data_IF_051301201221
#
_entry.id   IF_051301201221
#
_cell.length_a   1.000
_cell.length_b   1.000
_cell.length_c   1.000
_cell.angle_alpha   90.00
_cell.angle_beta   90.00
_cell.angle_gamma   90.00
#
_symmetry.space_group_name_H-M   'P 1'
#
loop_
_entity.id
_entity.type
_entity.pdbx_description
1 polymer ?
#
# COMPACT_ATOMS: atom_id res chain seq x y z
N UNK A 1 -15.35 3.08 6.31
CA UNK A 1 -15.18 4.11 5.60
C UNK A 1 -16.86 4.81 5.49
N UNK A 2 -17.62 3.66 4.87
CA UNK A 2 -18.62 4.32 4.65
C UNK A 2 -19.86 5.31 6.09
N UNK A 3 -19.43 4.49 7.09
CA UNK A 3 -20.26 5.07 8.05
C UNK A 3 -19.25 6.74 8.60
N UNK A 4 -17.75 6.97 8.28
CA UNK A 4 -17.15 7.86 8.68
C UNK A 4 -17.64 8.98 7.60
N UNK A 5 -18.03 8.51 6.40
CA UNK A 5 -18.65 9.58 5.06
C UNK A 5 -19.76 10.26 5.95
N UNK A 6 -20.91 9.26 5.94
CA UNK A 6 -21.87 9.59 6.66
C UNK A 6 -22.18 10.74 7.82
N UNK A 7 -20.97 10.13 8.60
CA UNK A 7 -21.09 10.97 9.63
C UNK A 7 -19.94 12.10 9.71
N UNK A 8 -19.24 12.66 8.61
CA UNK A 8 -18.24 13.63 8.34
C UNK A 8 -17.10 13.26 9.25
N UNK A 9 -16.70 12.31 9.52
CA UNK A 9 -15.39 11.77 10.16
C UNK A 9 -14.43 11.87 9.61
N UNK A 10 -12.98 12.31 9.46
CA UNK A 10 -11.88 11.93 8.74
C UNK A 10 -11.64 11.07 8.90
N UNK A 11 -10.69 10.16 8.05
CA UNK A 11 -10.57 8.57 8.02
C UNK A 11 -8.96 8.87 7.90
N UNK A 12 -8.43 7.92 8.77
CA UNK A 12 -6.63 7.84 8.85
C UNK A 12 -6.23 6.49 9.24
N UNK A 13 -5.00 6.18 8.00
CA UNK A 13 -4.64 4.87 7.65
C UNK A 13 -3.20 4.98 8.33
N UNK A 14 -2.93 4.13 9.71
CA UNK A 14 -1.87 3.51 9.82
C UNK A 14 -1.96 2.22 9.52
N UNK A 15 -0.10 2.73 8.18
CA UNK A 15 -0.29 1.47 7.11
C UNK A 15 0.91 0.51 7.78
N UNK A 16 0.41 -0.96 8.18
CA UNK A 16 1.64 -1.91 8.25
C UNK A 16 0.85 -3.58 7.86
N UNK A 17 1.08 -3.48 6.50
CA UNK A 17 0.04 -4.34 5.32
C UNK A 17 1.56 -4.48 4.89
N UNK A 18 1.18 -6.37 4.67
CA UNK A 18 1.74 -7.07 3.80
C UNK A 18 1.35 -7.57 2.59
N UNK A 19 0.07 -7.56 2.22
CA UNK A 19 -0.80 -7.16 1.56
C UNK A 19 -1.92 -8.44 1.65
N UNK A 20 -2.97 -8.83 0.86
CA UNK A 20 -3.94 -9.87 1.19
C UNK A 20 -3.38 -11.02 1.58
N UNK A 21 -4.35 -11.63 1.89
CA UNK A 21 -4.33 -13.27 2.37
C UNK A 21 -4.34 -14.05 0.79
N UNK A 22 -3.41 -14.98 0.62
CA UNK A 22 -3.35 -15.85 -0.29
C UNK A 22 -4.00 -17.37 -0.52
N UNK A 23 -3.95 -17.89 -1.22
CA UNK A 23 -4.95 -19.79 -1.25
C UNK A 23 -5.90 -19.57 -2.02
N UNK A 24 -6.06 -20.98 -2.71
CA UNK A 24 -7.33 -21.50 -3.24
C UNK A 24 -8.90 -20.70 -2.06
N UNK A 25 -8.95 -21.13 -1.07
CA UNK A 25 -9.98 -21.06 -0.41
C UNK A 25 -10.42 -19.48 -0.01
N UNK A 26 -9.57 -18.56 -0.33
CA UNK A 26 -9.60 -17.05 -0.33
C UNK A 26 -10.01 -16.51 -1.20
N UNK A 27 -9.60 -16.93 -2.33
CA UNK A 27 -9.67 -16.70 -3.74
C UNK A 27 -11.26 -17.13 -4.31
N UNK A 28 -11.72 -18.48 -3.89
CA UNK A 28 -12.90 -18.74 -3.83
C UNK A 28 -13.93 -18.45 -3.25
N UNK A 29 -13.31 -18.00 -1.74
CA UNK A 29 -14.63 -16.94 -0.62
C UNK A 29 -14.37 -15.38 -1.03
N UNK A 30 -13.59 -15.01 -2.17
CA UNK A 30 -14.60 -13.56 -2.98
C UNK A 30 -13.25 -12.22 -2.64
N UNK A 31 -12.06 -13.05 -2.02
CA UNK A 31 -10.75 -11.69 -1.70
C UNK A 31 -11.00 -10.99 -2.53
N UNK A 32 -11.14 -11.02 -3.75
CA UNK A 32 -10.63 -9.94 -4.99
C UNK A 32 -12.07 -8.91 -4.44
N UNK A 33 -13.29 -10.08 -4.72
CA UNK A 33 -13.95 -8.95 -4.51
C UNK A 33 -14.42 -8.34 -3.31
N UNK A 34 -14.06 -8.35 -2.23
CA UNK A 34 -14.51 -8.20 -1.37
C UNK A 34 -12.77 -7.17 -0.58
N UNK A 35 -11.71 -7.39 -1.51
CA UNK A 35 -10.33 -6.12 -1.56
C UNK A 35 -11.46 -5.19 -2.62
N UNK A 36 -11.68 -5.57 -3.19
CA UNK A 36 -12.58 -4.68 -4.34
C UNK A 36 -13.75 -3.20 -3.39
N UNK A 37 -14.41 -3.97 -3.04
CA UNK A 37 -14.81 -3.23 -2.15
C UNK A 37 -14.31 -1.85 -1.30
N UNK A 38 -13.48 -2.20 -0.52
CA UNK A 38 -12.54 -1.69 0.19
C UNK A 38 -12.03 -0.88 -0.83
N UNK A 39 -11.55 -0.86 -1.49
CA UNK A 39 -10.51 0.08 -2.54
C UNK A 39 -11.86 0.96 -3.12
N UNK A 40 -12.83 0.76 -3.50
CA UNK A 40 -13.96 1.32 -3.88
C UNK A 40 -14.10 2.54 -3.02
N UNK A 41 -14.21 2.26 -1.92
CA UNK A 41 -14.76 3.06 -0.84
C UNK A 41 -13.70 4.16 -0.45
N UNK A 42 -12.34 3.77 -0.50
CA UNK A 42 -11.57 4.68 -0.42
C UNK A 42 -11.06 5.74 -1.54
N UNK A 43 -10.99 5.38 -2.58
CA UNK A 43 -11.34 6.08 -3.83
C UNK A 43 -12.33 6.90 -3.77
N UNK A 44 -13.96 6.67 -3.44
CA UNK A 44 -14.95 7.61 -3.48
C UNK A 44 -15.19 7.98 -1.97
N UNK A 45 -14.31 8.21 -1.39
CA UNK A 45 -14.48 8.32 0.30
C UNK A 45 -14.25 10.41 -0.16
N UNK A 46 -15.45 11.29 0.57
CA UNK A 46 -15.28 12.46 0.35
C UNK A 46 -15.47 13.16 1.66
N UNK A 47 -14.53 12.46 2.38
CA UNK A 47 -13.81 12.84 4.17
C UNK A 47 -11.87 13.25 4.12
N UNK A 48 -11.36 13.97 4.53
CA UNK A 48 -10.28 14.24 4.77
C UNK A 48 -9.65 12.84 5.03
N UNK A 49 -8.75 12.34 3.88
CA UNK A 49 -8.17 11.48 4.42
C UNK A 49 -6.29 11.03 4.81
N UNK A 50 -6.00 10.77 5.70
CA UNK A 50 -4.67 10.49 6.27
C UNK A 50 -4.18 9.55 6.51
N UNK A 51 -2.72 9.56 5.87
CA UNK A 51 -2.11 8.49 5.99
C UNK A 51 -0.77 8.42 6.18
N UNK A 52 -0.85 7.59 7.20
CA UNK A 52 0.82 7.02 8.23
C UNK A 52 1.48 6.00 7.31
N UNK A 53 2.63 5.55 7.57
CA UNK A 53 3.47 4.72 6.96
C UNK A 53 4.11 3.99 8.37
N UNK A 54 3.38 3.20 8.54
CA UNK A 54 4.41 2.53 10.21
C UNK A 54 5.03 1.72 10.08
N UNK A 55 4.72 0.65 9.05
CA UNK A 55 5.70 -0.31 8.97
C UNK A 55 5.46 -0.73 7.18
N UNK A 56 5.48 -1.90 6.95
CA UNK A 56 5.26 -2.39 5.61
C UNK A 56 3.81 -1.71 4.85
N UNK A 57 4.20 -1.41 3.83
CA UNK A 57 3.25 -0.76 2.88
C UNK A 57 3.34 -1.54 1.71
N UNK A 58 2.64 -2.49 1.51
CA UNK A 58 3.84 -3.64 0.38
C UNK A 58 1.81 -3.64 -0.44
N UNK A 59 2.10 -3.48 -2.37
CA UNK A 59 1.25 -3.89 -2.63
C UNK A 59 -0.41 -4.10 -2.90
N UNK A 60 -1.35 -4.64 -3.11
CA UNK A 60 -2.52 -4.40 -3.08
C UNK A 60 -2.76 -3.62 -1.74
N UNK A 61 -1.96 -4.06 -0.47
CA UNK A 61 -2.41 -3.81 0.73
C UNK A 61 -2.28 -2.15 0.92
N UNK A 62 -0.82 -1.52 -0.05
CA UNK A 62 -1.26 -0.04 0.40
C UNK A 62 -2.29 0.84 -0.55
N UNK A 63 -2.82 -0.15 -1.30
CA UNK A 63 -3.94 0.82 -2.44
C UNK A 63 -5.20 0.43 -1.53
N UNK A 64 -5.27 -0.64 -1.05
CA UNK A 64 -6.55 -0.83 0.53
C UNK A 64 -6.40 0.09 1.33
N UNK A 65 -5.46 0.95 1.61
CA UNK A 65 -5.18 1.61 2.99
C UNK A 65 -4.83 3.00 2.36
N UNK A 66 -5.15 3.93 1.29
CA UNK A 66 -5.04 5.14 0.59
C UNK A 66 -3.31 5.34 1.09
N UNK A 67 -2.72 4.37 0.40
CA UNK A 67 -1.83 4.75 -0.37
C UNK A 67 -1.51 6.10 -1.38
N UNK A 68 -0.35 6.70 -1.75
CA UNK A 68 -0.39 7.68 -2.76
C UNK A 68 -1.43 8.16 -3.92
N UNK A 69 -1.47 6.82 -4.76
CA UNK A 69 -2.23 6.96 -5.71
C UNK A 69 -4.44 7.41 -5.45
N UNK A 70 -4.21 7.27 -4.12
CA UNK A 70 -5.32 7.64 -3.47
C UNK A 70 -5.65 9.16 -3.01
N UNK A 71 -4.76 10.00 -3.51
CA UNK A 71 -4.57 10.95 -2.90
C UNK A 71 -4.80 11.45 -1.32
N UNK A 72 -4.37 11.26 -0.22
CA UNK A 72 -4.58 11.16 0.93
C UNK A 72 -4.21 13.14 0.91
N UNK A 73 -4.91 13.30 2.32
CA UNK A 73 -4.56 14.84 2.36
C UNK A 73 -2.97 15.16 2.85
N UNK A 74 -2.34 14.64 3.40
CA UNK A 74 -1.65 14.58 3.92
C UNK A 74 -0.67 12.59 3.96
N UNK A 75 0.34 12.56 3.51
CA UNK A 75 0.94 10.89 3.89
C UNK A 75 2.45 11.18 4.15
N UNK A 76 2.59 10.80 5.41
CA UNK A 76 4.01 10.68 6.19
C UNK A 76 4.20 9.09 6.30
N UNK A 77 5.43 9.13 6.42
CA UNK A 77 6.39 8.12 6.41
C UNK A 77 7.02 7.95 7.77
N UNK A 78 7.06 6.34 8.86
CA UNK A 78 8.43 6.59 9.43
C UNK A 78 9.72 5.64 8.74
N UNK A 79 10.89 6.37 9.70
CA UNK A 79 11.89 6.00 9.26
C UNK A 79 12.05 4.26 9.15
N UNK A 80 10.71 3.80 9.79
CA UNK A 80 11.42 2.31 9.63
C UNK A 80 10.13 1.78 9.06
N UNK A 81 9.58 2.21 8.07
CA UNK A 81 8.35 1.96 7.32
C UNK A 81 9.32 1.24 5.95
N UNK A 82 8.29 0.49 5.14
CA UNK A 82 8.53 0.22 3.69
C UNK A 82 7.98 0.26 3.25
N UNK A 83 8.25 0.47 1.43
CA UNK A 83 7.30 0.66 0.68
C UNK A 83 7.28 -0.26 -0.65
N UNK A 84 7.02 -0.98 -1.02
CA UNK A 84 7.27 -1.53 -2.49
C UNK A 84 6.03 -2.90 -2.97
N UNK A 85 6.21 -2.64 -4.20
CA UNK A 85 5.30 -3.90 -4.79
C UNK A 85 4.85 -5.01 -4.18
N UNK A 86 5.85 -5.40 -3.81
CA UNK A 86 6.01 -6.55 -2.52
C UNK A 86 7.46 -6.68 -1.88
N UNK A 87 7.79 -7.82 -0.80
CA UNK A 87 8.63 -7.78 0.04
C UNK A 87 10.01 -8.52 -1.03
N UNK A 88 11.08 -8.12 -0.18
CA UNK A 88 12.47 -8.42 -1.07
C UNK A 88 12.23 -10.06 -1.30
N UNK A 89 11.87 -11.10 -0.45
CA UNK A 89 12.15 -12.31 -0.08
C UNK A 89 10.89 -12.93 -1.17
N UNK A 90 9.90 -12.34 -1.22
CA UNK A 90 8.72 -12.75 -2.19
C UNK A 90 9.38 -12.77 -3.76
N UNK A 91 9.60 -11.43 -4.06
CA UNK A 91 9.96 -10.96 -5.16
C UNK A 91 11.41 -12.04 -5.90
N UNK A 92 12.64 -11.98 -5.12
CA UNK A 92 13.41 -13.33 -5.42
C UNK A 92 12.70 -14.30 -5.60
N UNK A 93 11.96 -15.29 -4.78
CA UNK A 93 11.48 -16.40 -4.61
C UNK A 93 10.39 -16.49 -6.07
N UNK A 94 9.59 -15.57 -6.46
CA UNK A 94 8.83 -16.11 -7.68
C UNK A 94 9.94 -15.89 -8.77
N UNK A 95 10.84 -14.82 -8.88
CA UNK A 95 11.53 -14.46 -9.88
C UNK A 95 12.53 -15.84 -10.37
N UNK A 96 13.07 -16.69 -9.05
CA UNK A 96 13.89 -17.95 -9.03
C UNK A 96 12.92 -19.38 -9.96
N UNK A 97 11.57 -19.24 -8.98
CA UNK A 97 10.74 -20.42 -9.89
C UNK A 97 10.27 -19.69 -10.96
N UNK A 98 9.97 -18.60 -11.45
CA UNK A 98 9.69 -18.90 -12.48
C UNK A 98 10.86 -18.84 -14.02
N UNK A 99 12.41 -18.64 -13.35
CA UNK A 99 13.59 -18.88 -14.18
C UNK A 99 13.83 -20.64 -14.17
N UNK A 100 13.73 -21.10 -12.83
CA UNK A 100 13.51 -22.63 -13.00
C UNK A 100 12.52 -23.32 -14.34
N UNK A 101 10.78 -23.06 -13.98
CA UNK A 101 10.56 -23.40 -14.71
C UNK A 101 10.48 -23.07 -16.36
N UNK A 102 10.93 -21.64 -16.28
CA UNK A 102 11.46 -21.09 -17.68
C UNK A 102 12.13 -22.91 -18.52
N UNK A 103 13.33 -22.03 -18.16
CA UNK A 103 15.05 -23.56 -18.44
C UNK A 103 13.93 -25.07 -18.76
N UNK A 104 13.61 -25.47 -17.69
CA UNK A 104 12.42 -26.82 -17.65
C UNK A 104 11.97 -26.67 -19.16
N UNK A 105 11.04 -26.03 -19.08
CA UNK A 105 10.02 -25.91 -20.60
C UNK A 105 11.08 -25.75 -21.84
N UNK A 106 12.07 -25.21 -22.19
CA UNK A 106 12.90 -25.38 -23.26
C UNK A 106 13.88 -26.56 -23.16
N UNK A 107 13.62 -27.73 -22.19
CA UNK A 107 14.35 -28.97 -22.23
C UNK A 107 15.87 -28.48 -21.60
N UNK A 108 16.35 -27.18 -21.02
CA UNK A 108 17.02 -26.70 -20.26
C UNK A 108 17.71 -27.52 -18.73
N UNK A 109 18.53 -27.86 -18.74
CA UNK A 109 18.98 -27.88 -17.05
C UNK A 109 19.01 -26.11 -16.41
N UNK A 110 17.96 -26.21 -15.42
CA UNK A 110 18.08 -24.95 -14.91
C UNK A 110 19.66 -24.62 -14.04
N UNK A 111 20.32 -23.50 -14.46
CA UNK A 111 21.44 -23.04 -13.60
C UNK A 111 20.93 -22.37 -12.21
N UNK A 112 21.22 -23.29 -11.19
CA UNK A 112 20.89 -23.13 -9.67
C UNK A 112 21.94 -21.76 -9.93
N UNK A 113 23.20 -21.46 -9.85
CA UNK A 113 23.96 -20.63 -9.52
C UNK A 113 23.83 -19.30 -9.76
N UNK A 114 23.38 -18.85 -11.25
CA UNK A 114 22.85 -17.95 -11.81
C UNK A 114 21.90 -17.75 -11.29
N UNK A 115 20.86 -18.54 -10.97
CA UNK A 115 19.33 -18.31 -10.31
C UNK A 115 19.76 -18.02 -9.14
N UNK A 116 20.93 -17.94 -8.00
CA UNK A 116 20.98 -17.87 -6.58
C UNK A 116 21.41 -16.48 -6.82
N UNK A 117 22.27 -16.24 -7.37
CA UNK A 117 23.36 -14.84 -7.85
C UNK A 117 21.84 -14.01 -8.46
N UNK A 118 20.95 -14.22 -9.18
CA UNK A 118 20.17 -13.52 -9.56
C UNK A 118 19.03 -13.25 -8.28
N UNK A 119 18.86 -14.04 -7.44
CA UNK A 119 17.87 -13.99 -6.40
C UNK A 119 18.32 -12.84 -5.28
N UNK A 120 19.75 -12.88 -5.41
CA UNK A 120 20.51 -12.23 -4.40
C UNK A 120 20.63 -10.29 -4.82
N UNK A 121 20.69 -10.38 -6.39
CA UNK A 121 20.40 -8.99 -6.95
C UNK A 121 19.56 -8.56 -6.71
N UNK A 122 17.87 -9.37 -6.65
CA UNK A 122 16.92 -8.93 -6.36
C UNK A 122 16.33 -8.43 -5.23
N UNK A 123 16.92 -9.02 -4.19
CA UNK A 123 16.84 -8.58 -2.75
C UNK A 123 17.17 -7.55 -2.49
N UNK A 124 18.70 -7.70 -2.78
CA UNK A 124 19.49 -6.21 -2.46
C UNK A 124 18.86 -4.79 -3.15
N UNK A 125 18.45 -5.14 -4.41
CA UNK A 125 17.69 -4.03 -5.03
C UNK A 125 16.01 -3.50 -4.25
N UNK A 126 15.48 -4.84 -4.02
CA UNK A 126 14.47 -4.64 -3.16
C UNK A 126 14.83 -3.60 -1.73
N UNK A 127 15.08 -3.90 -1.22
CA UNK A 127 15.63 -3.80 0.30
C UNK A 127 16.64 -1.98 -0.01
N UNK A 128 17.30 -1.87 -0.85
CA UNK A 128 17.32 -0.45 -0.87
C UNK A 128 16.20 0.34 -1.53
N UNK A 129 15.30 -0.12 -2.79
CA UNK A 129 14.20 0.65 -3.29
C UNK A 129 12.60 0.89 -2.01
N UNK A 130 12.90 -0.13 -1.59
CA UNK A 130 12.11 -0.11 -0.37
C UNK A 130 12.17 0.96 0.57
N UNK A 131 13.36 1.18 1.30
CA UNK A 131 13.72 2.33 2.07
C UNK A 131 13.03 3.30 1.84
N UNK A 132 12.50 4.19 3.69
CA UNK A 132 11.73 5.30 3.20
C UNK A 132 12.27 6.07 2.66
N UNK A 133 13.94 6.63 2.95
CA UNK A 133 14.63 7.51 1.76
C UNK A 133 14.40 7.57 0.76
N UNK A 134 14.71 6.59 0.27
CA UNK A 134 14.04 6.56 -1.38
C UNK A 134 12.95 6.74 -1.63
N UNK A 135 11.61 6.56 -1.06
CA UNK A 135 10.56 7.02 -1.10
C UNK A 135 10.01 8.17 -0.74
N UNK A 136 10.67 8.95 -0.06
CA UNK A 136 11.04 10.71 0.42
C UNK A 136 11.03 11.52 -1.02
N UNK A 137 12.47 11.22 -0.68
CA UNK A 137 13.36 11.31 -2.06
C UNK A 137 12.56 11.79 -3.41
N UNK A 138 11.77 10.78 -3.33
CA UNK A 138 10.59 10.32 -4.80
C UNK A 138 8.87 11.17 -4.34
N UNK A 139 8.87 11.85 -3.62
CA UNK A 139 7.81 12.02 -3.27
C UNK A 139 6.24 11.21 -2.82
N UNK A 140 6.81 9.60 -2.64
CA UNK A 140 5.85 8.82 -2.07
C UNK A 140 4.90 9.38 -1.11
N UNK A 141 5.75 10.18 -0.52
CA UNK A 141 5.24 10.42 1.04
C UNK A 141 5.66 12.05 0.97
N UNK A 142 4.55 12.74 1.79
CA UNK A 142 5.00 13.92 2.18
C UNK A 142 5.77 14.81 3.27
N UNK A 143 7.34 13.46 3.98
CA UNK A 143 8.28 14.02 4.67
C UNK A 143 8.33 12.70 5.79
N UNK A 144 8.90 12.07 6.05
CA UNK A 144 9.19 11.45 7.04
C UNK A 144 9.18 12.03 8.30
N UNK A 145 8.55 11.61 9.51
CA UNK A 145 7.99 11.89 11.10
C UNK A 145 9.12 10.96 11.71
N UNK A 146 9.39 11.71 12.37
CA UNK A 146 9.63 11.20 13.94
C UNK A 146 8.05 10.10 14.61
N UNK A 147 7.78 9.39 14.98
CA UNK A 147 7.33 8.50 15.17
C UNK A 147 6.05 8.96 16.65
N UNK A 148 7.27 10.04 17.52
CA UNK A 148 6.69 10.88 18.58
C UNK A 148 6.00 11.82 17.91
N UNK A 149 6.19 12.54 17.34
CA UNK A 149 5.45 13.90 16.09
C UNK A 149 4.15 13.55 15.37
N UNK A 150 3.77 11.99 15.37
CA UNK A 150 2.74 11.64 14.21
C UNK A 150 1.50 12.65 14.73
N UNK A 151 1.04 12.66 16.66
CA UNK A 151 0.03 13.30 16.61
C UNK A 151 0.23 14.62 16.05
N UNK A 152 1.29 15.38 16.65
CA UNK A 152 1.38 16.55 16.25
C UNK A 152 1.13 17.05 14.76
N UNK A 153 2.20 16.39 13.98
CA UNK A 153 1.77 15.95 12.34
C UNK A 153 0.10 16.04 11.63
N UNK A 154 -0.38 15.30 12.75
CA UNK A 154 -2.01 14.60 11.89
C UNK A 154 -2.53 15.57 12.52
N UNK A 155 -2.53 16.44 13.81
CA UNK A 155 -3.34 17.34 14.45
C UNK A 155 -3.35 18.75 13.69
N UNK A 156 -2.34 18.91 12.70
CA UNK A 156 -1.87 20.30 11.75
C UNK A 156 -2.48 19.37 10.46
N UNK A 157 -2.16 19.05 10.09
CA UNK A 157 -2.94 18.74 8.65
C UNK A 157 -4.70 18.27 8.76
N UNK A 158 -5.13 17.67 9.84
CA UNK A 158 -6.83 17.80 10.07
C UNK A 158 -7.01 19.58 10.25
N UNK A 159 -6.06 20.05 11.03
CA UNK A 159 -6.58 21.59 10.95
C UNK A 159 -6.25 22.30 9.95
N UNK A 160 -5.30 21.84 8.71
CA UNK A 160 -6.18 22.31 7.58
C UNK A 160 -6.87 21.90 6.76
N UNK A 161 -7.13 20.44 6.89
CA UNK A 161 -8.17 20.22 6.11
C UNK A 161 -9.48 20.86 6.54
N UNK A 162 -10.00 21.52 7.51
CA UNK A 162 -11.09 22.70 7.98
C UNK A 162 -10.93 23.83 6.95
N UNK A 163 -10.46 23.95 5.94
CA UNK A 163 -10.10 25.30 5.32
C UNK A 163 -10.91 24.91 3.87
N UNK A 164 -11.64 23.56 3.79
CA UNK A 164 -12.51 23.33 2.64
C UNK A 164 -13.63 22.68 3.40
N UNK A 165 -15.12 23.45 3.25
CA UNK A 165 -16.32 22.55 3.04
C UNK A 165 -15.76 21.08 2.74
N UNK A 166 -16.56 19.92 3.72
CA UNK A 166 -16.53 18.94 3.33
C UNK A 166 -18.04 18.31 3.23
N UNK A 167 -19.26 19.34 3.87
CA UNK A 167 -20.59 19.38 4.30
C UNK A 167 -21.18 19.12 3.05
N UNK A 168 -20.97 20.41 2.70
CA UNK A 168 -21.93 21.47 1.84
C UNK A 168 -22.09 20.59 0.45
N UNK A 169 -20.79 19.37 0.09
CA UNK A 169 -21.08 18.58 -0.89
C UNK A 169 -22.43 17.67 -1.15
N UNK A 170 -23.44 17.54 -0.43
CA UNK A 170 -24.11 16.51 -0.16
C UNK A 170 -23.93 14.83 0.07
N UNK A 171 -24.59 13.83 -0.10
CA UNK A 171 -24.68 12.92 0.78
C UNK A 171 -23.26 12.49 0.30
N UNK A 172 -22.52 11.11 0.74
CA UNK A 172 -21.54 10.59 0.12
C UNK A 172 -22.15 9.99 -1.60
N UNK A 173 -21.56 9.70 -2.17
CA UNK A 173 -21.32 9.27 -3.49
C UNK A 173 -20.48 7.79 -3.71
N UNK A 174 -20.91 6.93 -4.51
CA UNK A 174 -19.79 5.59 -4.63
C UNK A 174 -19.86 5.21 -5.87
N UNK A 175 -19.24 4.43 -6.79
CA UNK A 175 -19.32 3.98 -7.87
C UNK A 175 -19.70 2.32 -7.51
N UNK A 176 -20.06 1.33 -8.28
CA UNK A 176 -20.85 0.34 -8.42
C UNK A 176 -20.04 -0.82 -7.31
N UNK A 177 -20.30 -1.64 -6.27
CA UNK A 177 -20.27 -2.19 -5.62
C UNK A 177 -20.04 -3.58 -6.41
N UNK A 178 -19.23 -4.59 -6.19
CA UNK A 178 -19.48 -5.72 -6.54
C UNK A 178 -19.88 -6.58 -5.64
N UNK A 179 -20.63 -6.79 -5.26
CA UNK A 179 -21.49 -7.76 -4.20
C UNK A 179 -21.36 -9.38 -4.43
#
# INVERSE_FOLDING_TARGET
IQLCNHSRTPLLYLQNITGFMVGQKYEEGGIIKHGSLMINAVANSNVPQFTVLIGGAYGAGYYAMCGRPYDPRLIFAWVTSRTAVMGAEQAAGVLGIVQESSAKSKGETPDMQQIEFMKMMVRQKFEEESDPYFGTARLWDDGLIDPRDTRMALTVGISMSYNRDWVGEGAPRYGNFRM
#
